data_IF_596280898748
#
_entry.id   IF_596280898748
#
_cell.length_a   1.000
_cell.length_b   1.000
_cell.length_c   1.000
_cell.angle_alpha   90.00
_cell.angle_beta   90.00
_cell.angle_gamma   90.00
#
_symmetry.space_group_name_H-M   'P 1'
#
loop_
_entity.id
_entity.type
_entity.pdbx_description
1 polymer ?
#
# COMPACT_ATOMS: atom_id res chain seq x y z
N UNK A 1 9.89 13.56 7.33
CA UNK A 1 8.65 13.10 8.07
C UNK A 1 7.49 13.67 7.96
N UNK A 2 6.18 13.23 7.37
CA UNK A 2 5.33 13.79 6.29
C UNK A 2 4.67 13.84 7.92
N UNK A 3 4.85 14.97 8.76
CA UNK A 3 3.51 15.18 10.47
C UNK A 3 2.74 16.45 9.89
N UNK A 4 2.11 15.49 8.31
CA UNK A 4 0.96 16.89 7.76
C UNK A 4 -0.46 16.34 8.99
N UNK A 5 -1.05 16.96 9.53
CA UNK A 5 -2.82 16.35 10.10
C UNK A 5 -3.07 16.40 8.79
N UNK A 6 -2.72 16.44 7.46
CA UNK A 6 -3.53 16.98 6.45
C UNK A 6 -4.13 15.54 5.47
N UNK A 7 -5.46 15.74 5.34
CA UNK A 7 -5.91 14.44 4.50
C UNK A 7 -5.19 14.41 2.91
N UNK A 8 -5.23 12.62 3.10
CA UNK A 8 -4.50 11.99 2.00
C UNK A 8 -5.21 12.88 0.39
N UNK A 9 -6.63 13.26 0.65
CA UNK A 9 -7.12 14.03 -0.03
C UNK A 9 -6.92 15.40 -1.03
N UNK A 10 -6.41 15.97 -0.61
CA UNK A 10 -5.76 17.33 -0.72
C UNK A 10 -4.07 17.21 -1.45
N UNK A 11 -3.91 15.96 -1.73
CA UNK A 11 -2.42 15.60 -2.07
C UNK A 11 -2.31 15.13 -3.45
N UNK A 12 -1.29 15.23 -4.00
CA UNK A 12 -1.06 14.74 -5.27
C UNK A 12 -0.44 12.91 -5.18
N UNK A 13 -1.37 12.30 -5.49
CA UNK A 13 -1.21 10.83 -5.37
C UNK A 13 -0.13 10.61 -5.78
N UNK A 14 0.37 10.79 -6.73
CA UNK A 14 1.68 10.47 -7.23
C UNK A 14 2.88 10.93 -6.53
N UNK A 15 3.06 11.69 -6.11
CA UNK A 15 4.26 12.20 -5.26
C UNK A 15 3.66 11.47 -3.92
N UNK A 16 2.46 11.19 -3.48
CA UNK A 16 2.98 10.55 -1.90
C UNK A 16 3.16 9.10 -2.15
N UNK A 17 2.72 8.46 -3.34
CA UNK A 17 3.40 7.21 -3.55
C UNK A 17 4.29 6.84 -3.94
N UNK A 18 5.68 8.19 -4.58
CA UNK A 18 6.67 7.89 -4.83
C UNK A 18 7.32 8.51 -3.51
N UNK A 19 7.26 9.04 -2.73
CA UNK A 19 8.18 9.78 -1.55
C UNK A 19 8.81 8.51 -0.76
N UNK A 20 8.13 7.26 -0.85
CA UNK A 20 8.97 6.30 0.05
C UNK A 20 8.44 4.94 -0.72
N UNK A 21 8.95 5.02 -1.94
CA UNK A 21 8.80 3.76 -2.81
C UNK A 21 10.29 2.85 -2.84
N UNK A 22 9.96 1.70 -3.05
CA UNK A 22 11.18 1.00 -2.85
C UNK A 22 10.63 -0.61 -3.68
N UNK A 23 11.46 -0.44 -4.79
CA UNK A 23 11.53 -1.65 -5.70
C UNK A 23 11.74 -2.84 -4.97
N UNK A 24 10.92 -4.06 -5.10
CA UNK A 24 12.01 -5.35 -4.52
C UNK A 24 11.35 -6.21 -5.98
N UNK A 25 12.46 -7.38 -6.14
CA UNK A 25 12.35 -8.50 -7.30
C UNK A 25 12.54 -9.62 -6.46
N UNK A 26 11.30 -10.65 -6.62
CA UNK A 26 11.44 -11.74 -5.73
C UNK A 26 10.88 -12.92 -6.27
N UNK A 27 11.52 -13.93 -6.35
CA UNK A 27 11.12 -15.68 -7.26
C UNK A 27 10.36 -15.24 -8.57
N UNK A 28 10.80 -14.36 -9.80
CA UNK A 28 10.29 -13.62 -10.70
C UNK A 28 9.52 -12.47 -10.54
N UNK A 29 8.94 -11.67 -9.91
CA UNK A 29 8.05 -11.00 -10.03
C UNK A 29 8.39 -9.56 -9.25
N UNK A 30 8.44 -8.98 -9.90
CA UNK A 30 8.88 -7.30 -9.82
C UNK A 30 8.28 -6.58 -9.25
N UNK A 31 7.96 -6.27 -7.90
CA UNK A 31 6.84 -5.31 -7.12
C UNK A 31 7.79 -4.45 -6.61
N UNK A 32 6.61 -2.95 -6.25
CA UNK A 32 7.08 -2.28 -5.63
C UNK A 32 5.95 -1.75 -4.16
N UNK A 33 6.65 -1.27 -3.44
CA UNK A 33 5.93 -0.99 -1.83
C UNK A 33 5.86 0.40 -1.46
N UNK A 34 5.43 1.83 -2.21
CA UNK A 34 4.95 2.65 -1.10
C UNK A 34 4.67 2.88 0.19
N UNK A 35 5.03 3.56 1.00
CA UNK A 35 4.55 4.12 2.46
C UNK A 35 4.49 5.04 2.80
N UNK A 36 3.09 5.83 3.48
CA UNK A 36 3.05 6.81 3.91
C UNK A 36 2.53 6.92 5.45
N UNK A 37 2.80 8.27 6.26
CA UNK A 37 2.09 8.31 7.41
C UNK A 37 1.41 9.36 7.85
N UNK A 38 -0.04 9.31 8.34
CA UNK A 38 -1.03 10.03 8.77
C UNK A 38 -1.50 10.01 9.81
N UNK A 39 -2.21 10.80 10.61
CA UNK A 39 -2.92 11.09 11.75
C UNK A 39 -4.17 10.46 11.92
N UNK A 40 -5.10 10.02 11.00
CA UNK A 40 -6.27 9.65 10.52
C UNK A 40 -6.44 8.88 9.49
N UNK A 41 -7.37 7.44 9.55
CA UNK A 41 -8.00 7.10 8.14
C UNK A 41 -8.97 7.30 7.80
N UNK A 42 -9.57 7.87 8.89
CA UNK A 42 -11.52 8.09 8.62
C UNK A 42 -11.56 8.37 6.83
N UNK A 43 -10.82 9.76 6.39
CA UNK A 43 -11.03 10.19 5.41
C UNK A 43 -10.47 8.96 3.86
N UNK A 44 -10.09 8.07 4.39
CA UNK A 44 -9.70 6.68 3.65
C UNK A 44 -10.11 6.84 2.08
N UNK A 45 -11.50 6.69 2.51
CA UNK A 45 -13.02 6.71 1.47
C UNK A 45 -13.11 7.95 0.54
N UNK A 46 -12.31 8.82 1.29
CA UNK A 46 -12.57 10.09 -0.04
C UNK A 46 -11.63 10.09 -1.14
N UNK A 47 -10.10 9.31 -1.14
CA UNK A 47 -9.53 9.49 -1.88
C UNK A 47 -9.12 7.57 -2.10
N UNK A 48 -9.09 6.95 -1.70
CA UNK A 48 -8.93 5.32 -2.13
C UNK A 48 -9.11 4.96 -3.51
N UNK A 49 -9.55 5.69 -4.42
CA UNK A 49 -10.23 5.60 -5.71
C UNK A 49 -8.76 6.06 -6.50
N UNK A 50 -8.64 7.22 -6.24
CA UNK A 50 -7.93 8.38 -6.43
C UNK A 50 -5.98 7.46 -6.42
N UNK A 51 -5.76 7.34 -5.32
CA UNK A 51 -4.57 6.61 -5.18
C UNK A 51 -4.33 5.16 -5.87
N UNK A 52 -5.85 3.99 -5.77
CA UNK A 52 -5.82 2.76 -6.41
C UNK A 52 -5.16 3.01 -8.30
N UNK A 53 -5.92 3.85 -8.49
CA UNK A 53 -5.49 4.09 -9.84
C UNK A 53 -4.42 4.65 -10.24
N UNK A 54 -3.87 5.88 -9.34
CA UNK A 54 -2.21 5.92 -9.79
C UNK A 54 -1.39 4.87 -9.44
N UNK A 55 -1.77 4.06 -8.53
CA UNK A 55 -0.83 2.75 -8.24
C UNK A 55 -0.91 1.74 -9.21
N UNK A 56 -1.65 1.51 -10.00
CA UNK A 56 -2.20 1.04 -11.40
C UNK A 56 -1.07 2.16 -12.22
N UNK A 57 -0.82 3.19 -11.98
CA UNK A 57 0.11 4.14 -13.37
C UNK A 57 1.74 3.67 -12.53
N UNK A 58 1.67 4.13 -11.86
CA UNK A 58 3.05 3.50 -10.71
C UNK A 58 3.15 2.38 -11.48
N UNK A 59 2.65 1.36 -11.47
CA UNK A 59 2.63 -0.12 -11.77
C UNK A 59 3.67 -0.22 -13.19
N UNK A 60 2.80 0.02 -14.21
CA UNK A 60 3.26 0.22 -15.21
C UNK A 60 4.16 1.50 -16.04
N UNK A 61 4.42 2.53 -15.26
CA UNK A 61 5.70 3.63 -15.63
C UNK A 61 6.48 2.75 -15.40
N UNK A 62 6.71 1.81 -13.97
CA UNK A 62 7.68 0.84 -13.58
C UNK A 62 8.30 -0.27 -14.27
N UNK A 63 7.21 -0.87 -14.75
CA UNK A 63 7.16 -1.82 -15.53
C UNK A 63 7.06 -3.46 -14.43
N UNK A 64 6.37 -3.15 -13.32
CA UNK A 64 6.22 -4.03 -12.22
C UNK A 64 4.77 -4.94 -12.61
N UNK A 65 4.82 -6.25 -11.93
CA UNK A 65 3.62 -7.13 -11.87
C UNK A 65 2.86 -6.42 -10.96
N UNK A 66 3.22 -6.05 -9.38
CA UNK A 66 2.56 -5.62 -8.52
C UNK A 66 3.20 -4.32 -8.18
N UNK A 67 1.98 -3.64 -7.10
CA UNK A 67 2.29 -2.19 -6.34
C UNK A 67 1.42 -2.03 -5.75
N UNK A 68 1.78 -1.61 -4.27
CA UNK A 68 1.58 -1.75 -3.07
C UNK A 68 1.66 -0.46 -2.86
N UNK A 69 0.28 0.23 -1.49
CA UNK A 69 1.03 1.59 -0.77
C UNK A 69 0.19 1.80 0.56
N UNK A 70 1.29 1.49 1.15
CA UNK A 70 0.58 0.94 3.26
C UNK A 70 0.46 2.71 3.95
N UNK A 71 -0.56 2.86 3.92
CA UNK A 71 -0.87 4.33 4.64
C UNK A 71 -1.41 4.02 6.08
N UNK A 72 -0.39 4.38 6.89
CA UNK A 72 0.10 4.57 8.48
C UNK A 72 -0.71 5.41 9.35
N UNK A 73 -1.55 4.89 10.12
CA UNK A 73 -2.55 5.67 11.21
C UNK A 73 -1.38 5.37 12.28
N UNK A 74 -0.54 6.29 12.26
CA UNK A 74 1.03 6.79 13.81
C UNK A 74 0.08 6.56 14.85
N UNK A 75 -1.16 7.22 15.05
CA UNK A 75 -1.90 7.48 16.71
C UNK A 75 -2.79 6.71 16.63
N UNK A 76 -3.19 5.59 15.79
CA UNK A 76 -4.02 4.09 16.13
C UNK A 76 -3.17 2.95 15.67
N UNK A 77 -2.12 3.14 15.52
CA UNK A 77 -1.07 2.19 15.26
C UNK A 77 -1.93 0.83 14.26
N UNK A 78 -2.31 1.07 12.71
CA UNK A 78 -2.80 0.08 12.19
C UNK A 78 -2.76 1.01 10.84
N UNK A 79 -3.06 0.18 9.96
CA UNK A 79 -2.70 0.11 8.39
C UNK A 79 -3.93 0.48 7.40
N UNK A 80 -3.85 0.97 6.78
CA UNK A 80 -4.77 0.35 4.88
C UNK A 80 -3.80 0.08 4.03
N UNK A 81 -3.92 -0.89 3.73
CA UNK A 81 -2.83 -0.74 2.14
C UNK A 81 -4.48 -1.22 0.86
N UNK A 82 -3.58 -0.39 0.08
CA UNK A 82 -4.16 -0.33 -1.24
C UNK A 82 -3.00 -1.03 -2.34
N UNK A 83 -3.83 -1.81 -3.08
CA UNK A 83 -3.30 -2.45 -3.93
C UNK A 83 -3.15 -2.86 -5.34
N UNK A 84 -2.74 -2.81 -6.35
CA UNK A 84 -3.06 -3.70 -7.60
C UNK A 84 -3.72 -4.48 -7.63
N UNK A 85 -4.44 -4.93 -8.61
CA UNK A 85 -4.59 -6.67 -8.53
C UNK A 85 -3.95 -7.57 -9.44
N UNK A 86 -4.22 -8.57 -8.39
CA UNK A 86 -3.45 -9.91 -8.33
C UNK A 86 -4.17 -11.00 -7.61
N UNK A 87 -4.61 -11.34 -8.42
CA UNK A 87 -6.09 -11.92 -7.59
C UNK A 87 -5.67 -13.59 -7.11
N UNK A 88 -4.25 -14.04 -7.47
CA UNK A 88 -3.49 -15.23 -7.04
C UNK A 88 -3.50 -14.79 -5.42
N UNK A 89 -2.75 -13.77 -5.40
CA UNK A 89 -1.89 -13.14 -4.12
C UNK A 89 -2.96 -12.59 -2.99
N UNK A 90 -3.86 -11.78 -3.63
CA UNK A 90 -5.23 -11.48 -2.83
C UNK A 90 -5.71 -12.26 -1.56
N UNK A 91 -5.39 -13.51 -2.13
CA UNK A 91 -6.37 -14.91 -1.46
C UNK A 91 -5.84 -14.84 -0.34
N UNK A 92 -4.38 -15.04 -0.67
CA UNK A 92 -3.56 -15.33 0.55
C UNK A 92 -2.88 -14.52 1.84
N UNK A 93 -3.30 -13.41 1.23
CA UNK A 93 -2.74 -12.19 2.78
C UNK A 93 -3.91 -12.29 3.55
N UNK A 94 -2.72 -12.76 4.82
CA UNK A 94 -3.56 -13.13 6.14
C UNK A 94 -4.50 -11.48 6.41
N UNK A 95 -4.57 -10.53 5.91
CA UNK A 95 -5.65 -9.05 6.22
C UNK A 95 -6.55 -9.15 5.26
N UNK A 96 -7.71 -8.74 6.56
CA UNK A 96 -9.13 -8.52 6.06
C UNK A 96 -9.38 -7.57 4.85
N UNK A 97 -9.52 -8.32 3.89
CA UNK A 97 -10.25 -7.17 2.60
C UNK A 97 -11.63 -6.52 3.19
N UNK A 98 -11.15 -5.19 2.80
CA UNK A 98 -12.48 -4.57 3.19
C UNK A 98 -12.86 -3.80 1.71
N UNK A 99 -12.36 -3.83 0.45
CA UNK A 99 -13.18 -3.29 -0.23
C UNK A 99 -11.67 -3.77 -1.80
N UNK A 100 -11.95 -3.91 -2.98
CA UNK A 100 -11.33 -4.20 -4.63
C UNK A 100 -9.96 -3.51 -4.12
N UNK A 101 -8.87 -4.40 -4.12
CA UNK A 101 -7.91 -3.74 -3.71
C UNK A 101 -7.12 -3.30 -2.24
N UNK A 102 -8.38 -3.20 -1.47
CA UNK A 102 -8.41 -2.60 -0.12
C UNK A 102 -8.19 -3.59 1.01
N UNK A 103 -7.30 -3.63 1.80
CA UNK A 103 -7.31 -4.12 3.08
C UNK A 103 -7.09 -3.64 4.35
N UNK A 104 -7.15 -4.12 5.55
CA UNK A 104 -7.14 -2.94 6.87
C UNK A 104 -6.14 -4.01 7.23
N UNK A 105 -4.90 -3.66 7.96
CA UNK A 105 -3.92 -4.31 8.33
C UNK A 105 -3.72 -3.17 9.86
N UNK A 106 -4.34 -4.09 10.94
CA UNK A 106 -4.36 -3.50 12.43
C UNK A 106 -2.66 -3.91 12.73
N UNK A 107 -1.77 -2.87 13.49
CA UNK A 107 -1.16 -3.55 14.25
C UNK A 107 0.39 -3.34 13.17
N UNK A 108 0.14 -3.08 11.99
CA UNK A 108 1.53 -3.29 10.75
C UNK A 108 1.72 -1.59 10.85
N UNK A 109 3.00 -1.45 10.81
CA UNK A 109 3.16 0.12 10.64
C UNK A 109 4.74 0.08 10.07
N UNK A 110 5.19 -1.08 10.06
CA UNK A 110 6.75 -1.17 9.06
C UNK A 110 6.13 -1.68 7.89
N UNK A 111 6.47 -1.09 6.78
CA UNK A 111 6.57 -2.14 5.22
C UNK A 111 7.70 -3.38 5.52
N UNK A 112 8.93 -3.10 5.82
CA UNK A 112 9.68 -3.72 5.98
C UNK A 112 9.82 -5.07 6.65
N UNK A 113 9.57 -4.18 7.96
CA UNK A 113 9.50 -5.36 9.50
C UNK A 113 7.91 -6.73 9.53
N UNK A 114 6.76 -6.13 8.88
CA UNK A 114 5.79 -6.47 8.85
C UNK A 114 5.00 -6.77 7.53
N UNK A 115 5.00 -5.92 6.41
CA UNK A 115 4.48 -6.06 4.91
C UNK A 115 4.88 -6.76 3.68
N UNK A 116 6.20 -6.47 4.13
CA UNK A 116 7.23 -7.09 3.12
C UNK A 116 7.39 -8.97 3.75
N UNK A 117 7.98 -9.26 4.41
CA UNK A 117 7.79 -10.59 5.23
C UNK A 117 6.68 -11.42 4.63
N UNK A 118 5.04 -10.69 4.92
CA UNK A 118 3.99 -11.20 4.32
C UNK A 118 3.84 -11.32 2.90
N UNK A 119 4.10 -10.39 2.04
CA UNK A 119 4.31 -10.35 0.55
C UNK A 119 5.11 -11.14 0.11
N UNK A 120 6.29 -11.46 1.02
CA UNK A 120 6.83 -13.24 0.25
C UNK A 120 6.79 -14.20 0.91
N UNK A 121 5.97 -14.42 2.02
CA UNK A 121 5.58 -15.82 1.99
C UNK A 121 4.34 -15.74 0.80
N UNK A 122 3.65 -14.84 0.78
CA UNK A 122 2.31 -15.25 -0.25
C UNK A 122 2.89 -15.58 -1.28
N UNK A 123 4.44 -15.24 -1.78
CA UNK A 123 4.90 -15.21 -3.39
C UNK A 123 5.60 -16.73 -3.42
N UNK A 124 5.90 -17.13 -2.25
CA UNK A 124 6.37 -18.55 -1.97
C UNK A 124 5.53 -19.73 -1.81
N UNK A 125 4.54 -19.56 -1.56
CA UNK A 125 3.07 -20.11 -2.08
C UNK A 125 2.47 -20.18 -2.73
#
# INVERSE_FOLDING_TARGET
>A
MFRSGASLAKEDPKKMLEADFKHYKELGVSFGIGQCEVTTLSDVDDYKEAYLAELENVKHSHSLDWALFLITDVVKESSVLLMTSMPIIERKLAYKKIGEGIFNLPGVLSRKKQLLPEVLRVLEE
#
